data_IF_448485452564
#
_entry.id   IF_448485452564
#
_cell.length_a   1.000
_cell.length_b   1.000
_cell.length_c   1.000
_cell.angle_alpha   90.00
_cell.angle_beta   90.00
_cell.angle_gamma   90.00
#
_symmetry.space_group_name_H-M   'P 1'
#
loop_
_entity.id
_entity.type
_entity.pdbx_description
1 polymer ?
#
# COMPACT_ATOMS: atom_id res chain seq x y z
N UNK A 1 11.84 6.84 -5.57
CA UNK A 1 10.87 5.03 -5.32
C UNK A 1 10.29 4.76 -4.09
N UNK A 2 9.34 4.86 -4.23
CA UNK A 2 8.32 4.45 -2.73
C UNK A 2 8.59 2.94 -2.77
N UNK A 3 8.45 2.49 -1.44
CA UNK A 3 8.44 1.02 -1.23
C UNK A 3 6.88 0.65 -1.16
N UNK A 4 6.33 -0.16 -1.33
CA UNK A 4 4.21 -1.13 -1.22
C UNK A 4 4.93 -2.21 -0.80
N UNK A 5 5.09 -2.42 0.41
CA UNK A 5 4.83 -4.03 1.01
C UNK A 5 3.82 -4.93 1.53
N UNK A 6 3.42 -5.85 1.24
CA UNK A 6 1.83 -6.01 1.79
C UNK A 6 2.27 -7.74 2.13
N UNK A 7 2.04 -7.73 3.61
CA UNK A 7 1.66 -8.71 4.39
C UNK A 7 0.25 -9.64 4.55
N UNK A 8 0.34 -11.07 4.32
CA UNK A 8 -0.34 -11.78 4.92
C UNK A 8 0.20 -12.41 5.74
N UNK A 9 -0.94 -12.75 7.43
CA UNK A 9 -0.81 -13.43 8.45
C UNK A 9 0.99 -13.45 8.85
N UNK A 10 1.60 -12.34 8.87
CA UNK A 10 2.68 -11.73 9.22
C UNK A 10 3.58 -12.49 8.38
N UNK A 11 3.42 -12.95 6.97
CA UNK A 11 4.25 -13.34 6.00
C UNK A 11 4.44 -12.41 4.86
N UNK A 12 5.54 -11.86 4.52
CA UNK A 12 5.47 -10.86 2.97
C UNK A 12 4.91 -11.51 1.80
N UNK A 13 3.91 -10.48 1.19
CA UNK A 13 3.14 -11.23 0.34
C UNK A 13 4.25 -11.76 -0.99
N UNK A 14 4.07 -12.75 -1.61
CA UNK A 14 5.14 -12.94 -2.99
C UNK A 14 4.74 -13.90 -3.63
N UNK A 15 4.94 -13.81 -5.28
CA UNK A 15 4.18 -14.48 -5.95
C UNK A 15 4.10 -15.97 -6.20
N UNK A 16 4.97 -16.35 -5.00
CA UNK A 16 5.32 -17.75 -4.92
C UNK A 16 4.01 -18.27 -3.65
N UNK A 17 3.63 -17.25 -2.80
CA UNK A 17 2.84 -17.56 -1.43
C UNK A 17 1.20 -16.93 -2.49
N UNK A 18 0.88 -16.43 -3.00
CA UNK A 18 -0.34 -16.63 -3.84
C UNK A 18 -0.98 -17.49 -4.19
N UNK A 19 -1.98 -18.06 -3.48
CA UNK A 19 -2.80 -18.97 -4.59
C UNK A 19 -3.44 -18.91 -5.97
N UNK A 20 -4.32 -17.81 -6.48
CA UNK A 20 -4.76 -17.34 -7.17
C UNK A 20 -3.62 -16.49 -8.00
N UNK A 21 -4.65 -15.72 -9.63
CA UNK A 21 -4.31 -15.19 -10.42
C UNK A 21 -5.37 -13.96 -9.80
N UNK A 22 -6.59 -14.51 -9.40
CA UNK A 22 -7.54 -13.54 -8.91
C UNK A 22 -7.09 -12.85 -7.52
N UNK A 23 -6.64 -13.52 -6.88
CA UNK A 23 -5.53 -12.65 -5.82
C UNK A 23 -4.35 -11.74 -6.21
N UNK A 24 -3.90 -11.95 -6.84
CA UNK A 24 -2.86 -11.86 -7.14
C UNK A 24 -3.37 -10.16 -8.46
N UNK A 25 -4.72 -10.41 -9.04
CA UNK A 25 -5.01 -9.30 -9.76
C UNK A 25 -5.79 -8.19 -8.99
N UNK A 26 -6.39 -8.79 -7.68
CA UNK A 26 -7.10 -7.84 -6.30
C UNK A 26 -5.54 -7.27 -6.06
N UNK A 27 -4.69 -7.98 -5.88
CA UNK A 27 -3.33 -7.17 -4.67
C UNK A 27 -2.88 -6.10 -5.86
N UNK A 28 -2.58 -6.09 -7.09
CA UNK A 28 -2.15 -5.48 -8.22
C UNK A 28 -2.97 -4.21 -8.18
N UNK A 29 -4.59 -4.36 -8.17
CA UNK A 29 -5.53 -3.49 -8.05
C UNK A 29 -5.03 -2.81 -7.12
N UNK A 30 -5.19 -2.99 -5.78
CA UNK A 30 -5.44 -2.62 -4.95
C UNK A 30 -3.57 -1.66 -4.25
N UNK A 31 -2.23 -1.99 -4.82
CA UNK A 31 -1.45 -1.57 -5.08
C UNK A 31 -1.27 -0.46 -6.45
N UNK A 32 -1.94 -0.79 -6.95
CA UNK A 32 -1.75 0.27 -8.75
C UNK A 32 -2.75 1.58 -7.80
N UNK A 33 -4.03 1.70 -6.83
CA UNK A 33 -4.92 2.16 -6.48
C UNK A 33 -4.31 3.24 -5.43
N UNK A 34 -3.78 2.44 -4.42
CA UNK A 34 -2.52 3.39 -3.67
C UNK A 34 -1.84 4.10 -4.26
N UNK A 35 -0.41 3.45 -5.01
CA UNK A 35 0.03 4.03 -5.98
C UNK A 35 -0.32 5.73 -6.64
N UNK A 36 -1.95 5.65 -7.20
CA UNK A 36 -2.79 6.31 -8.20
C UNK A 36 -2.56 7.31 -7.27
N UNK A 37 -3.29 7.48 -5.62
CA UNK A 37 -3.85 8.21 -4.63
C UNK A 37 -2.56 8.74 -4.42
N UNK A 38 -1.55 7.63 -3.53
CA UNK A 38 -0.19 9.00 -3.71
C UNK A 38 0.37 9.80 -4.39
N UNK A 39 0.61 9.21 -5.47
CA UNK A 39 1.21 10.37 -6.55
C UNK A 39 -0.08 11.53 -6.96
N UNK A 40 -1.18 11.35 -6.76
CA UNK A 40 -2.13 12.30 -7.02
C UNK A 40 -2.31 13.34 -6.02
N UNK A 41 -1.77 13.31 -4.76
CA UNK A 41 -1.62 13.56 -3.20
C UNK A 41 -0.74 13.79 -2.94
N UNK A 42 0.84 13.68 -3.19
CA UNK A 42 2.24 14.32 -2.63
C UNK A 42 2.74 14.01 -4.07
N UNK A 43 3.99 15.27 -4.07
CA UNK A 43 4.96 15.20 -5.36
C UNK A 43 5.88 13.85 -4.99
N UNK A 44 6.48 13.52 -6.51
CA UNK A 44 7.10 12.28 -6.58
C UNK A 44 8.57 12.43 -5.62
N UNK A 45 8.94 13.52 -5.57
CA UNK A 45 10.08 13.96 -3.95
C UNK A 45 9.49 13.65 -2.89
N UNK A 46 8.30 14.05 -2.38
CA UNK A 46 7.66 13.43 -1.20
C UNK A 46 7.09 12.39 -1.14
N UNK A 47 7.13 11.35 -2.20
CA UNK A 47 6.17 10.06 -2.24
C UNK A 47 7.60 9.52 -1.85
N UNK A 48 8.60 9.87 -2.93
CA UNK A 48 10.07 8.99 -2.33
C UNK A 48 10.51 8.64 -0.91
N UNK A 49 10.03 9.21 0.10
CA UNK A 49 10.04 9.69 1.68
C UNK A 49 9.18 8.35 2.36
N UNK A 50 8.37 7.95 1.88
CA UNK A 50 7.02 7.39 2.55
C UNK A 50 7.07 5.74 2.17
N UNK A 51 6.74 4.89 3.30
CA UNK A 51 6.73 3.63 3.18
C UNK A 51 5.14 3.13 3.22
N UNK A 52 4.27 2.18 2.94
CA UNK A 52 3.08 1.64 2.94
C UNK A 52 3.24 0.21 3.07
N UNK A 53 3.05 -0.24 4.17
CA UNK A 53 3.04 -1.27 4.92
C UNK A 53 1.52 -1.97 4.70
N UNK A 54 1.04 -2.69 3.84
CA UNK A 54 -0.52 -3.24 3.96
C UNK A 54 -0.48 -4.45 4.18
N UNK A 55 -1.15 -4.32 5.68
CA UNK A 55 -0.89 -5.85 6.61
C UNK A 55 -2.45 -6.52 6.72
N UNK A 56 -3.03 -7.27 6.64
CA UNK A 56 -3.79 -8.24 6.66
C UNK A 56 -3.82 -9.61 6.99
N UNK A 57 -4.71 -10.21 7.60
CA UNK A 57 -4.91 -11.82 7.52
C UNK A 57 -5.80 -12.16 6.02
N UNK A 58 -6.61 -11.68 5.77
CA UNK A 58 -7.45 -11.40 4.37
C UNK A 58 -7.39 -10.20 3.44
N UNK A 59 -8.02 -10.78 2.51
CA UNK A 59 -8.38 -9.38 1.34
C UNK A 59 -9.35 -8.44 2.05
N UNK A 60 -10.26 -9.20 2.78
CA UNK A 60 -11.37 -8.31 3.67
C UNK A 60 -10.67 -7.60 4.53
N UNK A 61 -9.32 -8.11 5.26
CA UNK A 61 -9.13 -7.49 6.48
C UNK A 61 -7.97 -6.72 6.41
N UNK A 62 -7.53 -5.88 5.38
CA UNK A 62 -6.54 -5.11 5.27
C UNK A 62 -6.49 -3.99 5.99
N UNK A 63 -5.02 -3.56 6.71
CA UNK A 63 -5.27 -2.47 7.29
C UNK A 63 -3.53 -1.96 6.61
N UNK A 64 -3.58 -0.59 6.22
CA UNK A 64 -2.63 0.09 6.23
C UNK A 64 -1.56 0.93 7.28
N UNK A 65 -0.39 0.78 7.03
CA UNK A 65 0.65 1.13 7.83
C UNK A 65 1.41 2.33 6.92
N UNK A 66 1.02 3.63 7.10
CA UNK A 66 2.14 4.58 6.55
C UNK A 66 3.22 4.82 7.05
N UNK A 67 4.95 5.07 6.79
CA UNK A 67 5.52 5.73 7.43
C UNK A 67 6.54 6.76 6.82
N UNK A 68 6.32 7.95 7.13
CA UNK A 68 7.65 9.17 6.33
C UNK A 68 7.04 10.16 7.48
N UNK A 69 7.71 11.48 6.99
CA UNK A 69 7.45 12.64 7.61
C UNK A 69 5.88 12.94 7.75
N UNK A 70 5.30 13.03 8.93
CA UNK A 70 4.25 13.67 9.45
C UNK A 70 3.54 14.16 8.53
N UNK A 71 3.95 15.46 7.91
CA UNK A 71 3.15 16.32 7.32
C UNK A 71 2.82 15.39 6.17
N UNK A 72 3.39 14.77 5.39
CA UNK A 72 3.28 14.23 3.93
C UNK A 72 2.89 12.84 4.70
N UNK A 73 2.64 12.20 6.07
CA UNK A 73 1.62 10.79 6.15
C UNK A 73 0.22 11.41 6.30
N UNK A 74 0.54 12.73 7.02
CA UNK A 74 -1.46 13.32 7.20
C UNK A 74 -1.70 13.50 5.64
N UNK A 75 -0.99 13.88 4.63
CA UNK A 75 -2.19 13.86 3.91
C UNK A 75 -2.21 12.88 2.45
N UNK A 76 -1.26 11.90 2.88
CA UNK A 76 -1.83 10.66 2.29
C UNK A 76 -2.96 9.83 2.81
N UNK A 77 -3.10 9.96 4.61
CA UNK A 77 -3.91 9.38 4.94
C UNK A 77 -5.25 10.15 4.85
N UNK A 78 -5.62 10.99 4.77
CA UNK A 78 -6.19 12.32 4.02
C UNK A 78 -6.99 11.62 2.72
N UNK A 79 -6.19 11.27 1.61
CA UNK A 79 -6.56 10.62 0.28
C UNK A 79 -6.92 9.27 0.31
N UNK A 80 -6.70 8.77 1.47
CA UNK A 80 -7.08 7.06 1.49
C UNK A 80 -8.03 6.71 2.34
N UNK A 81 -8.83 7.94 3.07
CA UNK A 81 -9.62 7.94 3.83
C UNK A 81 -11.41 8.21 2.44
N UNK A 82 -10.77 9.21 2.02
CA UNK A 82 -12.04 9.86 1.00
C UNK A 82 -12.60 8.46 -0.37
#
# INVERSE_FOLDING_TARGET
MFEVKMTINGKPMTESNIQSELEKAMLEAVVEGIKETVESAVSKDEASQIRIDVIGTDIEDLSFEISGPDEIVAKIEAALAE
#
